data_IF_735007231598
#
_entry.id   IF_735007231598
#
_cell.length_a   1.000
_cell.length_b   1.000
_cell.length_c   1.000
_cell.angle_alpha   90.00
_cell.angle_beta   90.00
_cell.angle_gamma   90.00
#
_symmetry.space_group_name_H-M   'P 1'
#
loop_
_entity.id
_entity.type
_entity.pdbx_description
1 polymer ?
#
# COMPACT_ATOMS: atom_id res chain seq x y z
N UNK A 1 -1.98 -18.99 -0.79
CA UNK A 1 -2.26 -17.58 -0.09
C UNK A 1 -1.90 -16.75 -1.16
N UNK A 2 -3.01 -15.96 -1.44
CA UNK A 2 -3.17 -14.74 -2.47
C UNK A 2 -3.40 -13.72 -1.91
N UNK A 3 -2.75 -12.49 -2.07
CA UNK A 3 -2.86 -11.13 -1.34
C UNK A 3 -2.76 -10.11 -2.80
N UNK A 4 -3.55 -9.54 -2.43
CA UNK A 4 -3.50 -8.29 -3.82
C UNK A 4 -3.51 -6.90 -3.00
N UNK A 5 -2.00 -6.39 -3.26
CA UNK A 5 -2.15 -5.12 -2.94
C UNK A 5 -2.63 -3.75 -3.83
N UNK A 6 -3.32 -3.19 -3.53
CA UNK A 6 -3.86 -1.78 -4.58
C UNK A 6 -3.44 -0.47 -3.47
N UNK A 7 -2.65 0.77 -3.93
CA UNK A 7 -2.50 1.53 -3.54
C UNK A 7 -2.28 3.11 -4.35
N UNK A 8 -2.77 4.00 -3.96
CA UNK A 8 -2.49 5.36 -4.69
C UNK A 8 -3.86 5.78 -5.56
N UNK A 9 -5.34 5.68 -4.81
CA UNK A 9 -6.28 5.59 -5.94
C UNK A 9 -6.20 7.22 -6.08
N UNK A 10 -6.33 8.71 -5.06
CA UNK A 10 -6.34 9.31 -5.02
C UNK A 10 -7.57 9.89 -5.47
N UNK A 11 -9.12 9.37 -4.86
CA UNK A 11 -10.24 9.57 -5.58
C UNK A 11 -10.28 10.66 -5.68
N UNK A 12 -11.08 12.35 -6.28
CA UNK A 12 -11.68 13.63 -5.93
C UNK A 12 -12.38 13.55 -7.13
N UNK A 13 -13.15 14.83 -6.61
CA UNK A 13 -14.90 14.79 -7.38
C UNK A 13 -14.64 14.72 -8.64
N UNK A 14 -13.53 15.61 -8.61
CA UNK A 14 -12.96 15.73 -10.57
C UNK A 14 -12.00 15.18 -11.15
N UNK A 15 -12.04 14.05 -11.09
CA UNK A 15 -11.05 13.05 -11.35
C UNK A 15 -12.06 11.74 -11.74
N UNK A 16 -10.91 11.13 -12.73
CA UNK A 16 -12.05 9.30 -13.24
C UNK A 16 -11.16 8.31 -12.09
N UNK A 17 -10.83 8.48 -11.12
CA UNK A 17 -9.34 7.53 -10.46
C UNK A 17 -10.64 6.79 -9.76
N UNK A 18 -11.89 6.80 -9.64
CA UNK A 18 -12.68 5.85 -9.41
C UNK A 18 -13.60 4.60 -10.40
N UNK A 19 -13.22 5.28 -11.59
CA UNK A 19 -13.50 4.66 -12.53
C UNK A 19 -12.35 3.61 -12.98
N UNK A 20 -10.88 3.90 -12.33
CA UNK A 20 -10.02 3.22 -12.33
C UNK A 20 -9.99 2.04 -12.04
N UNK A 21 -10.56 3.01 -10.37
CA UNK A 21 -10.75 1.77 -9.17
C UNK A 21 -11.48 0.31 -9.71
N UNK A 22 -12.58 0.83 -10.12
CA UNK A 22 -13.63 0.28 -10.92
C UNK A 22 -13.02 -0.93 -11.96
N UNK A 23 -12.03 -0.80 -12.66
CA UNK A 23 -11.35 -1.30 -13.50
C UNK A 23 -10.61 -2.86 -12.94
N UNK A 24 -9.74 -1.98 -11.85
CA UNK A 24 -8.76 -2.97 -10.52
C UNK A 24 -9.81 -3.58 -10.41
N UNK A 25 -10.86 -3.74 -9.49
CA UNK A 25 -12.14 -4.26 -8.86
C UNK A 25 -12.63 -5.34 -9.99
N UNK A 26 -12.87 -4.57 -11.08
CA UNK A 26 -13.37 -5.76 -11.83
C UNK A 26 -12.56 -6.89 -12.35
N UNK A 27 -10.89 -6.81 -12.29
CA UNK A 27 -9.80 -7.42 -12.59
C UNK A 27 -9.84 -8.67 -11.46
N UNK A 28 -9.75 -7.94 -10.17
CA UNK A 28 -10.09 -8.85 -8.93
C UNK A 28 -11.54 -9.50 -8.51
N UNK A 29 -12.33 -9.68 -9.11
CA UNK A 29 -13.66 -10.10 -9.49
C UNK A 29 -13.32 -11.44 -10.59
N UNK A 30 -12.70 -11.44 -11.16
CA UNK A 30 -12.57 -12.43 -12.42
C UNK A 30 -11.67 -13.10 -11.61
N UNK A 31 -10.19 -12.40 -11.10
CA UNK A 31 -9.09 -13.59 -10.75
C UNK A 31 -9.11 -13.03 -9.10
N UNK A 32 -10.35 -13.68 -8.24
CA UNK A 32 -10.38 -13.19 -6.86
C UNK A 32 -9.05 -13.82 -5.87
N UNK A 33 -8.69 -12.84 -5.28
CA UNK A 33 -7.43 -12.78 -4.10
C UNK A 33 -7.82 -13.74 -2.46
N UNK A 34 -7.67 -14.17 -1.84
CA UNK A 34 -7.99 -14.72 -0.46
C UNK A 34 -7.95 -13.38 0.50
N UNK A 35 -6.96 -12.15 0.11
CA UNK A 35 -7.39 -10.36 0.93
C UNK A 35 -6.38 -9.65 -0.16
N UNK A 36 -7.50 -8.27 0.71
CA UNK A 36 -6.58 -7.53 0.12
C UNK A 36 -6.52 -6.76 0.62
N UNK A 37 -4.97 -5.88 0.22
CA UNK A 37 -4.73 -4.38 1.26
C UNK A 37 -4.92 -3.68 0.28
N UNK A 38 -5.13 -2.87 1.26
CA UNK A 38 -5.22 -1.13 0.57
C UNK A 38 -3.87 -0.38 1.15
N UNK A 39 -3.15 0.16 0.75
CA UNK A 39 -1.99 0.44 1.23
C UNK A 39 -1.92 2.27 1.13
N UNK A 40 -2.67 2.90 1.19
CA UNK A 40 -2.87 4.48 0.91
C UNK A 40 -3.05 5.26 0.28
N UNK A 41 -3.73 6.84 0.40
CA UNK A 41 -4.02 7.47 -0.40
C UNK A 41 -5.36 7.26 -1.14
N UNK A 42 -6.29 7.07 0.04
CA UNK A 42 -7.19 6.81 -1.02
C UNK A 42 -8.49 7.73 -1.66
N UNK A 43 -8.29 8.97 -0.77
CA UNK A 43 -8.60 10.41 -1.30
C UNK A 43 -8.01 11.63 -0.90
N UNK A 44 -8.33 12.75 -1.85
CA UNK A 44 -7.86 13.82 -1.75
C UNK A 44 -8.70 14.75 -0.99
N UNK A 45 -8.48 15.82 -0.49
CA UNK A 45 -8.63 16.48 0.61
C UNK A 45 -9.97 16.42 1.10
N UNK A 46 -9.80 14.71 1.94
CA UNK A 46 -10.77 14.65 2.87
C UNK A 46 -12.30 14.05 2.00
N UNK A 47 -12.74 14.29 0.66
CA UNK A 47 -13.73 14.29 0.16
C UNK A 47 -14.60 12.74 0.71
N UNK A 48 -15.43 13.00 1.56
CA UNK A 48 -16.01 11.68 2.15
C UNK A 48 -16.94 11.19 1.49
N UNK A 49 -17.32 11.38 0.26
CA UNK A 49 -18.41 10.66 -0.79
C UNK A 49 -17.30 10.13 -1.59
N UNK A 50 -15.86 10.19 -1.68
CA UNK A 50 -14.82 9.31 -2.42
C UNK A 50 -14.67 8.28 -1.35
N UNK A 51 -14.36 8.16 -0.22
CA UNK A 51 -14.11 7.20 1.00
C UNK A 51 -15.33 6.20 0.49
N UNK A 52 -16.55 6.80 0.57
CA UNK A 52 -17.96 5.67 0.64
C UNK A 52 -17.82 5.00 -0.81
N UNK A 53 -17.71 5.78 -1.83
CA UNK A 53 -17.66 5.44 -3.27
C UNK A 53 -16.49 4.16 -2.57
N UNK A 54 -15.49 4.17 -2.78
CA UNK A 54 -14.07 3.12 -2.62
C UNK A 54 -14.72 2.00 -1.43
N UNK A 55 -15.34 2.30 -0.05
CA UNK A 55 -15.85 1.26 0.44
C UNK A 55 -16.94 0.50 -0.33
N UNK A 56 -17.64 1.33 -0.81
CA UNK A 56 -18.86 0.19 -1.52
C UNK A 56 -18.12 -0.26 -2.72
N UNK A 57 -16.95 -0.37 -3.49
CA UNK A 57 -16.55 -1.20 -4.63
C UNK A 57 -15.51 -2.14 -3.84
N UNK A 58 -14.92 -2.00 -2.70
CA UNK A 58 -14.13 -3.12 -1.86
C UNK A 58 -15.29 -3.85 -1.48
N UNK A 59 -16.20 -3.58 -0.82
CA UNK A 59 -17.44 -4.45 -0.23
C UNK A 59 -18.07 -5.33 -1.39
N UNK A 60 -17.68 -5.17 -2.94
CA UNK A 60 -17.73 -6.31 -3.66
C UNK A 60 -17.17 -7.45 -3.69
N UNK A 61 -16.35 -7.44 -3.61
CA UNK A 61 -14.75 -8.29 -3.46
C UNK A 61 -15.53 -9.69 -2.40
N UNK A 62 -14.72 -11.07 -2.73
CA UNK A 62 -15.64 -12.02 -1.80
C UNK A 62 -14.83 -11.79 -0.52
N UNK A 63 -13.72 -11.54 -0.36
CA UNK A 63 -12.48 -11.67 0.78
C UNK A 63 -12.70 -9.78 1.50
N UNK A 64 -12.03 -10.08 2.24
CA UNK A 64 -11.78 -9.02 3.46
C UNK A 64 -10.46 -8.05 2.60
N UNK A 65 -10.88 -6.91 3.08
CA UNK A 65 -9.98 -5.47 3.17
C UNK A 65 -9.58 -5.04 4.20
N UNK A 66 -8.21 -4.94 4.02
CA UNK A 66 -7.43 -4.32 5.27
C UNK A 66 -6.93 -2.94 4.38
N UNK A 67 -6.91 -1.78 5.61
CA UNK A 67 -6.53 -0.39 4.86
C UNK A 67 -5.11 0.39 5.71
N UNK A 68 -4.82 0.80 5.10
CA UNK A 68 -4.33 1.82 5.62
C UNK A 68 -3.76 3.07 5.19
N UNK A 69 -3.87 4.02 5.84
CA UNK A 69 -3.88 5.59 5.54
C UNK A 69 -2.49 6.15 4.68
N UNK A 70 -2.34 6.91 3.66
CA UNK A 70 -1.45 7.55 3.38
C UNK A 70 -1.21 9.09 3.58
N UNK A 71 -0.55 9.53 3.21
CA UNK A 71 -0.51 11.09 3.50
C UNK A 71 -1.08 11.90 2.92
N UNK A 72 -1.74 11.36 2.06
CA UNK A 72 -3.11 12.60 1.13
C UNK A 72 -4.72 12.05 1.73
N UNK A 73 -4.62 10.78 3.15
CA UNK A 73 -5.75 11.19 3.71
C UNK A 73 -6.29 11.47 4.80
N UNK A 74 -7.39 11.69 5.10
CA UNK A 74 -8.07 12.31 6.50
C UNK A 74 -8.37 11.69 7.03
N UNK A 75 -7.50 11.04 8.21
CA UNK A 75 -8.20 9.91 8.95
C UNK A 75 -9.42 10.06 9.25
N UNK A 76 -9.89 11.07 10.27
CA UNK A 76 -11.01 11.25 10.91
C UNK A 76 -11.99 11.23 9.87
N UNK A 77 -12.39 11.49 8.70
CA UNK A 77 -12.92 10.81 7.20
C UNK A 77 -13.30 9.47 7.43
N UNK A 78 -12.27 9.15 6.99
CA UNK A 78 -11.93 8.00 6.78
C UNK A 78 -12.32 7.08 7.71
N UNK A 79 -11.82 6.99 9.31
CA UNK A 79 -12.95 6.43 9.67
C UNK A 79 -14.17 6.63 10.34
N UNK A 80 -14.63 7.50 10.09
CA UNK A 80 -16.08 7.93 10.08
C UNK A 80 -16.94 7.25 8.94
N UNK A 81 -16.86 7.02 7.86
CA UNK A 81 -17.30 7.02 6.65
C UNK A 81 -17.24 5.32 6.17
N UNK A 82 -15.57 4.47 6.45
CA UNK A 82 -14.88 3.22 5.51
C UNK A 82 -15.50 1.92 7.11
N UNK A 83 -16.76 1.43 6.63
CA UNK A 83 -16.63 -0.16 7.35
C UNK A 83 -15.96 -0.59 7.65
N UNK A 84 -14.52 -0.67 7.02
CA UNK A 84 -13.58 -1.63 7.17
C UNK A 84 -12.44 -1.38 8.16
N UNK A 85 -12.92 -0.13 8.74
CA UNK A 85 -11.98 0.59 9.84
C UNK A 85 -13.46 0.71 11.19
N UNK A 86 -14.07 0.01 10.99
CA UNK A 86 -14.74 -0.19 11.91
C UNK A 86 -14.09 -0.57 13.37
N UNK A 87 -14.24 0.12 14.36
CA UNK A 87 -13.74 0.07 16.27
C UNK A 87 -12.53 0.69 15.83
N UNK A 88 -11.59 1.29 14.93
CA UNK A 88 -10.79 2.03 14.37
C UNK A 88 -10.93 3.75 15.15
N UNK A 89 -9.92 4.28 15.80
CA UNK A 89 -10.25 5.84 15.99
C UNK A 89 -8.80 6.57 15.27
N UNK A 90 -9.17 7.98 14.57
CA UNK A 90 -8.42 8.49 13.35
C UNK A 90 -7.33 9.60 15.07
N UNK A 91 -7.19 9.43 16.08
CA UNK A 91 -6.17 10.22 17.03
C UNK A 91 -5.74 8.67 17.31
N UNK A 92 -5.68 7.17 16.95
CA UNK A 92 -4.33 6.62 17.50
C UNK A 92 -3.96 6.01 15.79
N UNK A 93 -2.79 5.56 15.17
CA UNK A 93 -2.27 4.76 14.41
C UNK A 93 -3.22 3.73 13.80
N UNK A 94 -3.38 3.88 12.38
CA UNK A 94 -4.41 2.53 11.56
C UNK A 94 -3.41 1.51 11.32
N UNK A 95 -2.84 1.07 12.57
CA UNK A 95 -2.21 -0.31 12.41
C UNK A 95 -2.81 -1.22 12.36
N UNK A 96 -2.72 -2.24 11.64
CA UNK A 96 -3.39 -3.88 12.00
C UNK A 96 -2.20 -4.87 11.60
N UNK A 97 -2.59 -5.95 12.05
CA UNK A 97 -1.82 -7.29 12.60
C UNK A 97 -2.56 -8.62 12.34
N UNK A 98 -3.14 -9.26 11.28
CA UNK A 98 -3.75 -10.08 11.25
C UNK A 98 -3.29 -11.37 10.71
N UNK A 99 -3.76 -12.70 11.31
CA UNK A 99 -3.41 -13.65 10.65
C UNK A 99 -4.25 -14.50 9.85
N UNK A 100 -3.75 -14.43 8.21
CA UNK A 100 -4.72 -15.21 7.64
C UNK A 100 -3.96 -16.26 6.65
N UNK A 101 -4.52 -17.88 6.70
CA UNK A 101 -3.84 -18.73 6.32
C UNK A 101 -2.52 -18.97 6.84
N UNK A 102 -2.55 -18.57 7.90
CA UNK A 102 -0.55 -18.82 8.67
C UNK A 102 0.07 -18.02 8.64
N UNK A 103 -0.36 -16.66 7.52
CA UNK A 103 0.72 -15.50 7.01
C UNK A 103 0.35 -14.57 7.82
N UNK A 104 1.03 -14.02 8.80
CA UNK A 104 0.90 -12.64 9.44
C UNK A 104 0.95 -11.16 8.38
N UNK A 105 0.11 -10.58 8.48
CA UNK A 105 -0.22 -9.52 7.84
C UNK A 105 0.31 -7.88 8.62
N UNK A 106 1.27 -8.03 8.49
CA UNK A 106 1.47 -6.67 9.43
C UNK A 106 1.07 -5.28 8.86
N UNK A 107 0.14 -4.29 8.91
CA UNK A 107 0.57 -2.80 8.56
C UNK A 107 0.68 -2.24 9.10
N UNK A 108 1.99 -0.63 9.03
CA UNK A 108 2.15 0.54 9.56
C UNK A 108 1.77 1.88 9.64
N UNK A 109 1.05 2.16 9.82
CA UNK A 109 0.58 3.73 9.55
C UNK A 109 1.90 4.16 10.03
N UNK A 110 2.81 4.81 9.18
CA UNK A 110 3.63 5.67 9.10
C UNK A 110 3.27 7.02 8.80
N UNK A 111 2.43 8.11 8.77
CA UNK A 111 2.12 8.92 8.71
C UNK A 111 1.95 10.26 9.27
N UNK A 112 2.54 10.78 8.95
CA UNK A 112 2.72 12.26 9.91
C UNK A 112 2.02 13.40 9.40
N UNK A 113 1.07 13.78 10.51
CA UNK A 113 0.37 15.27 10.19
C UNK A 113 1.00 16.26 9.32
N UNK A 114 0.44 17.20 8.18
CA UNK A 114 0.86 17.89 7.45
C UNK A 114 2.24 17.48 6.83
N UNK A 115 2.72 15.93 6.45
CA UNK A 115 3.74 15.91 6.07
C UNK A 115 3.34 15.16 4.93
N UNK A 116 4.02 14.97 3.55
CA UNK A 116 4.19 13.71 2.76
C UNK A 116 4.65 11.89 2.79
N UNK A 117 6.37 13.24 3.34
CA UNK A 117 6.88 11.78 3.89
C UNK A 117 6.26 10.81 5.46
N UNK A 118 7.10 9.69 5.47
CA UNK A 118 6.64 9.04 6.74
C UNK A 118 7.38 9.52 8.24
N UNK A 119 7.29 8.79 8.86
CA UNK A 119 8.18 8.37 10.17
C UNK A 119 7.83 6.80 10.70
N UNK A 120 8.68 6.08 10.83
CA UNK A 120 8.53 4.53 11.39
C UNK A 120 8.85 4.55 13.04
N UNK A 121 9.90 5.29 13.41
CA UNK A 121 10.53 5.59 14.46
C UNK A 121 9.89 5.58 15.36
N UNK A 122 8.32 6.01 15.39
CA UNK A 122 7.11 5.95 16.86
C UNK A 122 6.71 4.89 16.88
N UNK A 123 6.88 3.90 15.67
CA UNK A 123 6.10 2.84 16.18
C UNK A 123 6.84 1.81 16.29
N UNK A 124 8.18 1.38 15.73
CA UNK A 124 9.13 0.53 16.15
C UNK A 124 9.11 -0.58 17.13
N UNK A 125 8.63 0.12 18.23
CA UNK A 125 8.33 -0.91 19.27
C UNK A 125 7.53 -1.72 19.59
N UNK A 126 6.02 -1.15 18.99
CA UNK A 126 4.49 -1.84 18.41
C UNK A 126 5.29 -2.95 17.00
N UNK A 127 5.71 -2.69 16.73
CA UNK A 127 6.59 -3.53 15.07
C UNK A 127 7.63 -4.90 15.45
N UNK A 128 8.28 -4.38 16.25
CA UNK A 128 8.71 -5.51 16.77
C UNK A 128 8.34 -6.60 17.56
N UNK A 129 7.24 -6.06 18.50
CA UNK A 129 6.09 -7.13 18.89
C UNK A 129 5.48 -7.37 18.16
N UNK A 130 4.84 -6.75 17.35
CA UNK A 130 3.95 -7.72 16.48
C UNK A 130 4.83 -8.88 15.59
N UNK A 131 6.15 -8.18 14.82
CA UNK A 131 6.95 -8.75 13.94
C UNK A 131 7.32 -10.68 15.41
N UNK A 132 7.91 -10.10 16.69
CA UNK A 132 7.97 -11.23 17.51
C UNK A 132 7.06 -12.51 17.13
N UNK A 133 5.93 -11.64 17.71
CA UNK A 133 4.67 -12.53 18.36
C UNK A 133 4.09 -13.09 16.65
N UNK A 134 4.15 -12.31 15.15
CA UNK A 134 4.09 -13.16 14.22
C UNK A 134 3.66 -14.30 14.08
N UNK A 135 2.62 -15.22 13.23
CA UNK A 135 3.04 -16.46 12.41
C UNK A 135 3.67 -16.00 11.67
N UNK A 136 4.78 -17.45 11.64
CA UNK A 136 5.95 -17.06 10.43
C UNK A 136 5.06 -17.64 9.37
N UNK A 137 5.39 -17.38 8.01
CA UNK A 137 5.93 -16.14 7.37
C UNK A 137 4.76 -14.91 7.86
N UNK A 138 5.90 -13.55 8.13
CA UNK A 138 4.96 -12.02 7.85
C UNK A 138 5.18 -11.53 6.36
N UNK A 139 4.25 -10.15 6.33
CA UNK A 139 4.30 -9.47 5.36
C UNK A 139 3.99 -8.32 5.70
N UNK A 140 5.06 -7.15 5.41
CA UNK A 140 5.15 -5.82 6.12
C UNK A 140 4.32 -4.92 5.00
N UNK A 141 3.40 -3.97 5.50
CA UNK A 141 3.08 -3.15 4.82
C UNK A 141 2.76 -1.90 5.10
N UNK A 142 3.84 -0.44 4.41
CA UNK A 142 3.44 0.55 4.86
C UNK A 142 3.62 1.53 3.73
N UNK A 143 2.46 2.79 3.83
CA UNK A 143 2.05 3.78 2.51
C UNK A 143 3.59 4.18 2.03
N UNK A 144 4.39 5.10 2.86
CA UNK A 144 5.54 5.61 2.57
C UNK A 144 6.48 4.55 1.92
N UNK A 145 7.44 4.77 1.11
CA UNK A 145 8.68 3.92 0.50
C UNK A 145 10.06 4.23 1.31
N UNK A 146 10.25 3.02 1.85
CA UNK A 146 11.71 2.93 2.38
C UNK A 146 13.37 2.94 2.08
N UNK A 147 13.45 2.94 0.80
CA UNK A 147 14.57 2.76 -0.63
C UNK A 147 14.14 3.88 -1.24
N UNK A 148 15.41 4.15 -2.09
CA UNK A 148 15.38 5.43 -2.97
C UNK A 148 15.05 4.75 -4.55
N UNK A 149 13.92 5.69 -4.94
CA UNK A 149 13.05 5.42 -6.01
C UNK A 149 13.84 5.70 -7.13
N UNK A 150 15.08 6.67 -7.43
CA UNK A 150 15.95 7.32 -8.14
C UNK A 150 14.97 8.44 -8.72
N UNK A 151 13.52 9.07 -8.05
CA UNK A 151 12.75 9.65 -8.19
C UNK A 151 13.13 11.20 -7.64
N UNK A 152 13.94 12.02 -7.69
CA UNK A 152 14.28 12.93 -6.51
C UNK A 152 13.16 13.87 -5.85
N UNK A 153 12.13 14.07 -6.55
CA UNK A 153 11.11 14.86 -5.81
C UNK A 153 10.52 14.21 -4.76
N UNK A 154 10.25 12.60 -5.19
CA UNK A 154 9.64 11.44 -4.14
C UNK A 154 10.54 10.88 -3.37
N UNK A 155 11.86 11.14 -3.54
CA UNK A 155 12.71 10.50 -2.54
C UNK A 155 13.08 11.52 -1.05
N UNK A 156 12.86 12.82 -1.01
CA UNK A 156 12.28 13.81 -0.19
C UNK A 156 11.34 13.55 0.63
N UNK A 157 9.74 12.78 0.06
CA UNK A 157 9.44 12.52 0.60
C UNK A 157 8.82 10.71 1.22
N UNK A 158 10.11 10.51 1.77
CA UNK A 158 10.54 8.40 1.84
C UNK A 158 9.78 8.58 3.67
N UNK A 159 9.71 7.65 3.80
CA UNK A 159 9.87 7.00 5.31
C UNK A 159 11.01 7.23 6.30
N UNK A 160 11.08 8.40 7.63
CA UNK A 160 12.23 8.29 8.17
C UNK A 160 12.32 7.19 9.14
N UNK A 161 13.38 7.21 9.48
CA UNK A 161 13.75 5.75 10.62
C UNK A 161 14.16 4.40 9.93
N UNK A 162 14.25 4.77 8.41
CA UNK A 162 14.80 3.26 7.88
C UNK A 162 16.09 3.08 8.19
N UNK A 163 16.87 3.17 8.76
CA UNK A 163 18.28 2.61 9.71
C UNK A 163 17.71 2.03 10.79
N UNK A 164 17.00 2.48 11.48
CA UNK A 164 16.48 1.98 12.73
C UNK A 164 15.63 0.76 12.06
N UNK A 165 14.64 0.84 11.77
CA UNK A 165 14.12 -0.49 10.97
C UNK A 165 15.03 -1.39 10.63
N UNK A 166 15.74 -1.15 9.56
CA UNK A 166 16.87 -2.30 9.22
C UNK A 166 17.34 -2.76 10.45
N UNK A 167 18.11 -1.79 11.17
CA UNK A 167 18.25 -2.34 12.77
C UNK A 167 17.78 -3.44 13.21
N UNK A 168 16.39 -3.48 13.32
CA UNK A 168 15.36 -4.20 13.71
C UNK A 168 15.10 -5.38 12.81
N UNK A 169 14.72 -5.27 11.41
CA UNK A 169 14.81 -6.32 11.10
C UNK A 169 15.98 -7.42 11.07
N UNK A 170 17.54 -6.93 11.12
CA UNK A 170 18.36 -7.79 11.02
C UNK A 170 19.00 -8.50 12.47
N UNK A 171 17.83 -8.22 13.78
CA UNK A 171 17.83 -8.76 14.73
C UNK A 171 16.96 -9.49 14.78
N UNK A 172 15.49 -9.71 14.22
CA UNK A 172 14.89 -10.88 14.33
C UNK A 172 15.44 -12.22 14.21
N UNK A 173 14.38 -13.15 14.35
CA UNK A 173 14.70 -14.72 14.72
C UNK A 173 14.88 -15.29 12.68
N UNK A 174 13.58 -14.42 12.29
CA UNK A 174 13.38 -15.04 11.26
C UNK A 174 12.81 -13.11 10.37
N UNK A 175 13.33 -13.70 9.27
CA UNK A 175 13.09 -12.08 8.57
C UNK A 175 11.61 -12.24 7.54
N UNK A 176 10.92 -10.77 7.71
CA UNK A 176 9.26 -11.27 6.66
C UNK A 176 9.79 -10.80 5.46
N UNK A 177 9.30 -11.94 4.99
CA UNK A 177 8.34 -12.36 3.29
C UNK A 177 8.72 -11.20 2.32
N UNK A 178 8.57 -9.84 2.68
CA UNK A 178 8.45 -8.72 1.78
C UNK A 178 7.69 -8.14 2.58
N UNK A 179 8.42 -6.46 2.45
CA UNK A 179 8.20 -5.07 2.54
C UNK A 179 7.48 -4.60 1.80
N UNK A 180 6.17 -3.85 1.61
CA UNK A 180 5.39 -3.42 0.45
C UNK A 180 5.04 -1.96 0.73
N UNK A 181 4.86 -1.32 -0.18
CA UNK A 181 4.57 0.06 -0.02
C UNK A 181 3.58 0.31 -1.48
N UNK A 182 2.83 2.26 -1.13
CA UNK A 182 2.79 2.61 -2.33
C UNK A 182 3.92 3.64 -2.54
N UNK A 183 3.15 4.82 -2.64
CA UNK A 183 3.27 6.49 -2.26
C UNK A 183 4.00 6.93 -3.60
N UNK A 184 5.02 6.26 -4.56
CA UNK A 184 5.56 6.54 -5.78
C UNK A 184 5.04 6.85 -7.22
N UNK A 185 3.44 5.78 -6.60
CA UNK A 185 2.68 5.54 -7.92
C UNK A 185 3.38 4.97 -8.98
N UNK A 186 4.14 4.50 -8.93
CA UNK A 186 5.07 3.27 -9.77
C UNK A 186 5.33 2.17 -9.25
N UNK A 187 5.31 0.80 -9.92
CA UNK A 187 5.49 -0.37 -9.95
C UNK A 187 6.93 -0.73 -9.84
N UNK A 188 7.82 -0.93 -8.22
CA UNK A 188 9.18 -0.68 -8.13
C UNK A 188 9.72 -2.35 -7.24
N UNK A 189 10.51 -2.38 -7.84
CA UNK A 189 11.17 -3.60 -6.69
C UNK A 189 12.74 -3.48 -6.43
N UNK A 190 12.81 -3.40 -5.16
CA UNK A 190 14.44 -3.31 -4.02
C UNK A 190 14.47 -4.24 -3.29
N UNK A 191 15.90 -4.54 -2.67
CA UNK A 191 16.13 -4.76 -1.52
C UNK A 191 16.50 -4.01 -0.02
N UNK A 192 15.07 -4.41 0.76
CA UNK A 192 15.62 -3.54 2.17
C UNK A 192 16.03 -4.57 3.24
N UNK A 193 17.04 -3.98 4.11
CA UNK A 193 17.75 -4.97 5.36
C UNK A 193 18.21 -6.52 5.12
N UNK A 194 18.11 -6.49 3.30
CA UNK A 194 17.99 -8.02 2.73
C UNK A 194 16.72 -9.04 2.34
N UNK A 195 16.06 -7.57 2.82
CA UNK A 195 14.34 -8.35 2.85
C UNK A 195 14.23 -7.87 0.97
N UNK A 196 13.57 -8.44 0.98
CA UNK A 196 12.37 -8.49 -1.03
C UNK A 196 11.82 -6.90 -0.17
N UNK A 197 11.77 -5.50 -1.43
CA UNK A 197 10.61 -4.47 -1.57
C UNK A 197 10.20 -3.99 -1.85
N UNK A 198 8.97 -3.98 -2.08
CA UNK A 198 8.11 -3.27 -3.25
C UNK A 198 7.40 -2.42 -3.28
N UNK A 199 7.22 -1.29 -4.52
CA UNK A 199 6.69 -0.10 -4.30
C UNK A 199 4.63 -0.98 -5.28
N UNK A 200 4.17 -0.84 -4.46
CA UNK A 200 2.71 -1.23 -5.50
C UNK A 200 2.59 -0.01 -6.72
N UNK A 201 2.23 -0.20 -7.99
CA UNK A 201 1.86 0.75 -8.89
C UNK A 201 0.48 1.54 -8.30
N UNK A 202 -0.30 2.43 -8.93
CA UNK A 202 -1.23 3.32 -8.55
C UNK A 202 -2.49 2.86 -9.00
N UNK A 203 -3.57 2.96 -8.44
CA UNK A 203 -4.82 3.23 -9.02
C UNK A 203 -4.77 4.83 -9.76
N UNK A 204 -4.30 6.16 -9.34
CA UNK A 204 -4.70 6.80 -9.87
C UNK A 204 -3.38 6.80 -11.19
N UNK A 205 -3.41 7.87 -12.06
CA UNK A 205 -2.22 7.99 -13.12
C UNK A 205 -0.77 7.97 -12.57
N UNK A 206 0.18 7.03 -13.03
CA UNK A 206 1.41 7.28 -12.50
C UNK A 206 2.62 8.50 -12.25
N UNK A 207 3.35 8.90 -11.25
CA UNK A 207 4.06 9.84 -11.59
C UNK A 207 5.12 9.49 -12.38
N UNK A 208 5.62 10.52 -13.25
CA UNK A 208 6.69 10.21 -14.62
C UNK A 208 7.91 9.94 -13.92
N UNK A 209 8.51 9.43 -14.77
CA UNK A 209 9.65 8.64 -14.38
C UNK A 209 11.21 9.48 -14.48
N UNK A 210 11.52 9.96 -13.55
CA UNK A 210 12.07 11.68 -13.37
C UNK A 210 13.65 10.92 -13.07
N UNK A 211 14.45 10.08 -13.88
CA UNK A 211 16.07 9.60 -13.77
C UNK A 211 16.84 10.54 -14.20
N UNK A 212 16.40 11.17 -14.94
CA UNK A 212 16.87 12.77 -15.81
C UNK A 212 16.04 13.35 -16.25
N UNK A 213 16.38 15.00 -15.86
CA UNK A 213 15.42 16.19 -15.57
C UNK A 213 15.04 16.86 -16.97
N UNK A 214 15.94 16.25 -18.36
CA UNK A 214 16.25 16.64 -19.76
C UNK A 214 15.53 15.45 -20.61
N UNK A 215 15.19 14.15 -20.28
CA UNK A 215 14.78 13.21 -20.98
C UNK A 215 13.60 12.74 -19.94
N UNK A 216 12.26 12.74 -19.63
CA UNK A 216 11.61 12.35 -19.34
C UNK A 216 10.59 11.40 -20.12
N UNK A 217 10.51 10.41 -19.98
CA UNK A 217 9.91 9.78 -20.80
C UNK A 217 8.58 9.85 -20.61
N UNK A 218 6.93 9.99 -21.83
CA UNK A 218 5.76 9.47 -21.27
C UNK A 218 5.31 8.28 -20.68
N UNK A 219 4.21 8.82 -19.81
CA UNK A 219 3.35 8.16 -19.18
C UNK A 219 2.65 7.25 -19.23
N UNK A 220 3.09 5.89 -19.65
CA UNK A 220 2.18 4.74 -20.51
C UNK A 220 1.61 3.60 -19.66
N UNK A 221 2.16 3.86 -18.74
CA UNK A 221 2.07 2.68 -17.40
C UNK A 221 0.17 2.44 -16.96
N UNK A 222 -0.20 1.49 -17.36
CA UNK A 222 -1.90 1.63 -16.94
C UNK A 222 -2.19 1.59 -15.37
N UNK A 223 -3.35 1.28 -15.22
CA UNK A 223 -3.93 1.21 -13.46
C UNK A 223 -3.12 -0.24 -13.18
N UNK A 224 -2.71 -0.42 -12.30
CA UNK A 224 -2.16 -1.56 -11.56
C UNK A 224 -2.11 -1.60 -10.68
N UNK A 225 -1.92 -3.16 -9.86
CA UNK A 225 -1.88 -3.88 -8.44
C UNK A 225 -0.71 -4.46 -8.66
N UNK A 226 -0.47 -5.24 -7.08
CA UNK A 226 0.62 -6.15 -6.94
C UNK A 226 -0.21 -7.06 -6.88
N UNK A 227 -0.15 -8.98 -7.20
CA UNK A 227 -0.76 -9.48 -6.36
C UNK A 227 0.32 -10.53 -5.95
N UNK A 228 0.42 -11.35 -4.91
CA UNK A 228 1.88 -11.86 -3.86
C UNK A 228 0.87 -13.60 -3.73
N UNK A 229 1.54 -13.91 -4.58
CA UNK A 229 1.47 -15.49 -4.46
C UNK A 229 2.32 -16.27 -3.63
N UNK A 230 1.66 -17.02 -2.74
CA UNK A 230 2.35 -17.31 -1.12
C UNK A 230 1.88 -18.90 -1.33
N UNK A 231 3.18 -19.74 -1.80
CA UNK A 231 2.68 -21.26 -1.57
C UNK A 231 3.89 -22.04 -1.15
N UNK A 232 3.82 -23.35 -1.16
CA UNK A 232 4.65 -24.35 -0.52
C UNK A 232 5.92 -24.26 -1.10
N UNK A 233 6.38 -24.23 -2.41
CA UNK A 233 7.40 -23.37 -2.92
C UNK A 233 8.07 -22.06 -3.02
N UNK A 234 7.31 -21.51 -1.94
CA UNK A 234 7.87 -20.02 -1.95
C UNK A 234 6.81 -18.80 -2.06
N UNK A 235 7.32 -17.39 -2.37
CA UNK A 235 6.23 -16.56 -2.60
C UNK A 235 6.86 -16.15 -4.69
N UNK A 236 5.53 -15.70 -4.85
CA UNK A 236 5.58 -15.01 -5.99
C UNK A 236 4.85 -13.78 -5.80
N UNK A 237 5.78 -12.40 -6.67
CA UNK A 237 4.84 -11.33 -6.86
C UNK A 237 4.66 -11.12 -7.90
N UNK A 238 3.68 -10.45 -8.63
CA UNK A 238 3.28 -10.43 -9.90
C UNK A 238 3.03 -8.64 -9.50
N UNK A 239 3.49 -7.89 -10.91
CA UNK A 239 3.18 -6.54 -11.10
C UNK A 239 2.19 -6.72 -12.10
N UNK A 240 0.76 -6.21 -11.97
CA UNK A 240 -0.25 -6.48 -12.95
C UNK A 240 -1.25 -4.81 -13.25
N UNK A 241 -0.81 -4.90 -14.81
CA UNK A 241 -1.34 -4.07 -15.18
C UNK A 241 -3.19 -3.99 -15.91
N UNK A 242 -4.44 -3.32 -15.61
CA UNK A 242 -5.35 -3.35 -15.64
C UNK A 242 -5.59 -2.29 -17.02
N UNK A 243 -6.15 -3.09 -17.69
CA UNK A 243 -6.75 -1.86 -19.09
C UNK A 243 -7.84 -1.19 -18.56
N UNK A 244 -8.30 0.39 -18.98
CA UNK A 244 -9.65 0.68 -18.48
C UNK A 244 -10.64 0.68 -19.89
N UNK A 245 -11.25 1.03 -19.77
CA UNK A 245 -12.47 0.59 -20.40
C UNK A 245 -12.27 1.59 -22.07
N UNK A 246 -11.47 3.12 -21.20
CA UNK A 246 -11.27 3.81 -22.73
C UNK A 246 -9.90 3.31 -23.09
N UNK A 247 -9.41 2.36 -23.13
CA UNK A 247 -8.47 1.76 -23.74
C UNK A 247 -8.98 0.98 -25.24
N UNK A 248 -10.43 0.91 -25.60
CA UNK A 248 -10.73 0.11 -26.63
C UNK A 248 -11.35 0.90 -27.92
#
# INVERSE_FOLDING_TARGET
MRIAQLSDIHAAADNDNLARLRAAIAWLLAFPPDIVVVSGDLVDDGWAEGYRDIAAQLSRLPCRTLLLAGNADDKTVMCATMPQLAGYSADEPLHFNETVEGISLIGVDVTVAGKSGGDITPHLSWLEQALREAAQPAMLFLHQHLFPSGIAPLDVAMCEGGDALAALINRLPHLPLAICCGHVHRAMAATFAGVAAYCCGSICPPNPLLLDEKNVPPITDPVSLMLHDIGPQGRVSHFIGVETVEDR
#
